data_IF_459053532289
#
_entry.id   IF_459053532289
#
_cell.length_a   1.000
_cell.length_b   1.000
_cell.length_c   1.000
_cell.angle_alpha   90.00
_cell.angle_beta   90.00
_cell.angle_gamma   90.00
#
_symmetry.space_group_name_H-M   'P 1'
#
loop_
_entity.id
_entity.type
_entity.pdbx_description
1 polymer ?
#
# COMPACT_ATOMS: atom_id res chain seq x y z
N UNK A 1 23.57 -4.77 4.93
CA UNK A 1 22.81 -5.91 5.07
C UNK A 1 22.71 -7.33 4.19
N UNK A 2 22.53 -8.51 4.29
CA UNK A 2 22.62 -9.18 2.51
C UNK A 2 21.41 -9.14 2.37
N UNK A 3 22.24 -9.24 0.80
CA UNK A 3 20.40 -8.89 -0.13
C UNK A 3 19.82 -9.99 -0.21
N UNK A 4 18.75 -10.30 -0.69
CA UNK A 4 17.43 -11.14 -0.86
C UNK A 4 18.23 -11.99 -1.50
N UNK A 5 19.01 -12.09 -2.70
CA UNK A 5 19.87 -12.44 -3.43
C UNK A 5 20.27 -14.10 -2.41
N UNK A 6 21.30 -13.28 -1.36
CA UNK A 6 22.25 -14.18 -1.02
C UNK A 6 21.60 -14.65 0.41
N UNK A 7 20.71 -14.26 0.84
CA UNK A 7 19.49 -15.17 1.67
C UNK A 7 18.98 -15.94 1.37
N UNK A 8 18.22 -16.07 0.08
CA UNK A 8 17.86 -16.94 -0.49
C UNK A 8 19.01 -18.15 -1.01
N UNK A 9 20.04 -17.67 -1.18
CA UNK A 9 21.20 -19.12 -1.17
C UNK A 9 21.24 -19.16 -0.03
N UNK A 10 21.79 -18.86 0.91
CA UNK A 10 22.29 -19.45 2.41
C UNK A 10 21.47 -20.38 2.95
N UNK A 11 19.64 -19.94 2.76
CA UNK A 11 19.01 -20.73 3.23
C UNK A 11 18.42 -21.63 2.21
N UNK A 12 18.58 -22.07 0.82
CA UNK A 12 18.67 -22.94 0.18
C UNK A 12 17.31 -22.27 -0.52
N UNK A 13 16.54 -21.29 -0.60
CA UNK A 13 15.46 -21.47 -0.93
C UNK A 13 15.13 -21.57 -2.51
N UNK A 14 13.73 -20.87 -2.86
CA UNK A 14 13.13 -20.22 -3.97
C UNK A 14 12.86 -19.43 -4.86
N UNK A 15 13.53 -18.20 -4.65
CA UNK A 15 13.46 -16.90 -5.07
C UNK A 15 13.60 -16.70 -6.23
N UNK A 16 15.20 -17.39 -6.45
CA UNK A 16 16.05 -17.20 -7.49
C UNK A 16 15.05 -17.87 -8.50
N UNK A 17 14.93 -19.37 -8.36
CA UNK A 17 14.04 -20.15 -8.91
C UNK A 17 13.35 -19.95 -9.42
N UNK A 18 12.07 -19.21 -8.73
CA UNK A 18 10.95 -18.97 -9.63
C UNK A 18 11.24 -17.44 -10.39
N UNK A 19 12.06 -16.83 -9.90
CA UNK A 19 12.26 -15.84 -10.62
C UNK A 19 12.60 -16.26 -12.05
N UNK A 20 13.64 -17.02 -11.89
CA UNK A 20 14.11 -17.79 -13.38
C UNK A 20 12.97 -18.81 -14.04
N UNK A 21 12.24 -19.20 -13.32
CA UNK A 21 11.10 -20.39 -13.85
C UNK A 21 10.30 -19.47 -14.51
N UNK A 22 9.96 -18.13 -13.88
CA UNK A 22 8.80 -17.55 -14.23
C UNK A 22 9.14 -17.04 -15.45
N UNK A 23 10.52 -16.07 -15.72
CA UNK A 23 11.13 -15.21 -16.91
C UNK A 23 11.86 -16.48 -17.80
N UNK A 24 11.49 -17.45 -17.64
CA UNK A 24 11.91 -18.15 -19.03
C UNK A 24 10.80 -18.83 -19.68
N UNK A 25 9.59 -18.60 -19.33
CA UNK A 25 8.10 -18.30 -19.74
C UNK A 25 7.82 -17.21 -20.65
N UNK A 26 8.82 -16.16 -21.02
CA UNK A 26 8.67 -14.85 -21.15
C UNK A 26 7.83 -14.85 -22.71
N UNK A 27 8.24 -15.88 -23.35
CA UNK A 27 7.46 -16.75 -25.17
C UNK A 27 5.69 -16.84 -24.77
N UNK A 28 5.59 -16.69 -23.61
CA UNK A 28 4.01 -16.70 -23.70
C UNK A 28 3.19 -15.15 -23.98
N UNK A 29 4.15 -14.44 -23.59
CA UNK A 29 3.83 -12.69 -23.84
C UNK A 29 4.25 -11.76 -24.70
N UNK A 30 5.64 -12.08 -24.30
CA UNK A 30 6.67 -11.34 -25.72
C UNK A 30 7.62 -12.38 -26.31
N UNK A 31 7.75 -11.79 -27.83
CA UNK A 31 8.97 -12.06 -28.72
C UNK A 31 9.96 -11.36 -28.48
N UNK A 32 10.33 -10.47 -27.65
CA UNK A 32 11.93 -9.70 -27.20
C UNK A 32 12.61 -10.78 -25.99
N UNK A 33 14.09 -10.69 -26.36
CA UNK A 33 15.26 -11.21 -25.99
C UNK A 33 15.21 -10.67 -24.46
N UNK A 34 14.30 -9.41 -23.87
CA UNK A 34 14.33 -9.18 -22.86
C UNK A 34 13.62 -10.13 -21.87
N UNK A 35 13.73 -10.78 -20.88
CA UNK A 35 13.07 -11.41 -20.17
C UNK A 35 11.09 -10.50 -19.98
N UNK A 36 10.25 -11.15 -20.05
CA UNK A 36 8.66 -10.25 -19.47
C UNK A 36 8.01 -11.33 -17.76
N UNK A 37 8.62 -10.45 -16.95
CA UNK A 37 8.40 -10.74 -15.84
C UNK A 37 7.37 -9.49 -15.73
N UNK A 38 6.00 -10.15 -15.29
CA UNK A 38 5.01 -9.17 -14.73
C UNK A 38 5.14 -8.53 -13.82
N UNK A 39 5.19 -7.64 -12.66
CA UNK A 39 5.78 -6.83 -11.72
C UNK A 39 4.85 -8.14 -10.63
N UNK A 40 3.35 -8.00 -10.64
CA UNK A 40 2.76 -8.75 -9.18
C UNK A 40 3.36 -10.27 -9.34
N UNK A 41 3.57 -11.08 -10.29
CA UNK A 41 4.38 -12.14 -10.40
C UNK A 41 5.94 -12.46 -9.58
N UNK A 42 6.42 -11.08 -9.91
CA UNK A 42 7.64 -10.63 -8.63
C UNK A 42 7.53 -10.57 -7.45
N UNK A 43 6.27 -9.50 -7.29
CA UNK A 43 5.87 -8.93 -5.86
C UNK A 43 5.19 -10.56 -4.94
N UNK A 44 4.72 -11.28 -6.13
CA UNK A 44 3.85 -12.70 -5.46
C UNK A 44 5.16 -13.47 -4.68
N UNK A 45 6.42 -13.58 -5.66
CA UNK A 45 7.47 -14.45 -5.38
C UNK A 45 8.16 -14.17 -4.46
N UNK A 46 8.13 -13.05 -4.46
CA UNK A 46 8.76 -12.29 -3.66
C UNK A 46 8.47 -12.76 -2.13
N UNK A 47 6.93 -12.41 -1.99
CA UNK A 47 6.48 -12.57 -0.45
C UNK A 47 6.21 -13.91 -0.17
N UNK A 48 6.30 -14.81 -1.33
CA UNK A 48 5.96 -16.34 -1.01
C UNK A 48 7.53 -16.50 -0.65
N UNK A 49 8.48 -16.29 -1.34
CA UNK A 49 9.67 -16.71 -1.00
C UNK A 49 10.27 -16.23 0.61
N UNK A 50 9.93 -15.35 1.15
CA UNK A 50 10.62 -14.70 2.51
C UNK A 50 9.48 -14.60 3.11
N UNK A 51 8.22 -15.54 3.29
CA UNK A 51 6.87 -15.36 3.61
C UNK A 51 6.56 -13.98 4.33
N UNK A 52 6.98 -12.95 3.62
CA UNK A 52 6.50 -11.85 3.84
C UNK A 52 5.39 -11.65 3.46
N UNK A 53 4.40 -10.11 4.32
CA UNK A 53 3.48 -9.67 4.39
C UNK A 53 3.27 -8.73 3.13
N UNK A 54 1.97 -9.42 2.39
CA UNK A 54 2.12 -8.66 0.67
C UNK A 54 1.20 -7.31 1.12
N UNK A 55 1.67 -6.33 1.22
CA UNK A 55 0.70 -4.92 1.22
C UNK A 55 0.54 -3.94 -0.44
N UNK A 56 0.79 -4.79 -1.35
CA UNK A 56 0.71 -4.29 -2.54
C UNK A 56 -1.10 -4.06 -3.07
N UNK A 57 -1.91 -4.70 -1.73
CA UNK A 57 -3.11 -4.25 -2.16
C UNK A 57 -3.59 -3.32 -1.31
N UNK A 58 -3.18 -2.51 -0.71
CA UNK A 58 -3.49 -1.58 0.45
C UNK A 58 -3.30 0.07 0.22
N UNK A 59 -2.62 0.12 -1.13
CA UNK A 59 -2.26 1.48 -1.42
C UNK A 59 -1.25 2.53 -0.70
N UNK A 60 -0.76 1.57 -0.37
CA UNK A 60 0.79 1.59 0.24
C UNK A 60 1.76 1.71 -0.40
N UNK A 61 2.90 2.91 0.49
CA UNK A 61 4.16 2.87 -0.02
C UNK A 61 4.79 1.86 -0.11
N UNK A 62 4.46 1.29 0.79
CA UNK A 62 5.87 -0.42 0.91
C UNK A 62 4.63 -1.52 0.15
N UNK A 63 5.15 -2.46 -0.94
CA UNK A 63 4.65 -3.78 -1.29
C UNK A 63 5.18 -4.71 -1.20
N UNK A 64 5.51 -4.90 -0.17
CA UNK A 64 5.68 -6.00 1.23
C UNK A 64 6.50 -5.10 2.45
N UNK A 65 5.91 -6.19 3.41
CA UNK A 65 6.79 -6.15 5.10
C UNK A 65 7.23 -7.60 5.26
N UNK A 66 8.26 -7.28 5.16
CA UNK A 66 9.33 -8.68 6.18
C UNK A 66 10.09 -8.08 7.23
N UNK A 67 9.73 -9.22 8.12
CA UNK A 67 9.71 -8.44 9.39
C UNK A 67 9.55 -6.77 9.94
N UNK A 68 10.61 -6.04 10.37
CA UNK A 68 10.71 -4.93 10.42
C UNK A 68 10.75 -3.56 9.76
N UNK A 69 10.75 -4.52 8.00
CA UNK A 69 11.47 -4.09 6.63
C UNK A 69 10.37 -3.56 6.16
N UNK A 70 10.22 -2.47 5.22
CA UNK A 70 9.00 -2.00 4.78
C UNK A 70 9.71 -1.98 3.11
N UNK A 71 9.36 -3.10 2.14
CA UNK A 71 9.84 -3.01 0.53
C UNK A 71 9.31 -2.54 -0.16
N UNK A 72 9.73 -1.54 -0.76
CA UNK A 72 9.47 -1.47 -2.37
C UNK A 72 10.34 -2.39 -3.26
N UNK A 73 9.23 -3.07 -3.75
CA UNK A 73 9.39 -3.63 -4.85
C UNK A 73 9.26 -3.67 -6.25
N UNK A 74 10.58 -3.28 -6.76
CA UNK A 74 10.90 -3.01 -8.09
C UNK A 74 11.11 -3.77 -9.84
N UNK A 75 9.92 -3.64 -10.64
CA UNK A 75 10.45 -4.64 -11.85
C UNK A 75 10.28 -3.47 -12.92
N UNK A 76 11.40 -3.38 -13.77
CA UNK A 76 11.68 -2.49 -14.60
C UNK A 76 12.54 -3.42 -15.90
N UNK A 77 12.55 -2.58 -17.13
CA UNK A 77 13.62 -2.71 -18.39
C UNK A 77 14.73 -2.01 -17.74
N UNK A 78 16.41 -2.32 -18.11
CA UNK A 78 17.48 -1.48 -17.78
C UNK A 78 18.26 -1.91 -18.27
N UNK A 79 18.42 -1.37 -19.70
CA UNK A 79 19.35 -1.58 -20.50
C UNK A 79 20.85 -0.73 -20.61
N UNK A 80 20.38 0.09 -19.64
CA UNK A 80 21.98 1.57 -19.29
C UNK A 80 22.20 0.58 -18.00
N UNK A 81 22.89 2.06 -17.53
CA UNK A 81 23.80 1.65 -15.86
C UNK A 81 22.66 2.47 -14.94
N UNK A 82 21.21 3.35 -15.25
CA UNK A 82 20.13 3.38 -14.86
C UNK A 82 18.87 2.98 -15.65
N UNK A 83 17.70 3.59 -14.66
CA UNK A 83 16.68 3.60 -14.98
C UNK A 83 15.68 4.40 -14.37
N UNK A 84 14.80 5.69 -14.92
CA UNK A 84 14.03 6.49 -13.97
C UNK A 84 12.49 6.01 -14.35
N UNK A 85 11.93 5.60 -12.61
CA UNK A 85 11.27 4.91 -12.35
C UNK A 85 9.92 5.11 -11.30
N UNK A 86 9.11 4.68 -11.25
CA UNK A 86 7.66 5.76 -10.95
C UNK A 86 8.31 5.34 -9.08
N UNK A 87 7.78 6.62 -8.26
CA UNK A 87 7.69 6.49 -6.57
C UNK A 87 6.46 7.07 -5.78
N UNK A 88 5.93 7.52 -6.84
CA UNK A 88 4.54 7.86 -6.12
C UNK A 88 3.79 8.57 -7.90
N UNK A 89 2.57 8.44 -7.28
CA UNK A 89 1.43 9.23 -8.10
C UNK A 89 0.28 10.25 -6.84
N UNK A 90 0.04 11.18 -7.74
CA UNK A 90 -0.27 12.52 -7.00
C UNK A 90 -1.45 12.99 -7.42
N UNK A 91 -2.41 11.48 -8.01
CA UNK A 91 -3.69 11.92 -9.15
C UNK A 91 -4.69 12.83 -7.87
N UNK A 92 -4.86 12.02 -6.82
CA UNK A 92 -6.09 12.94 -5.52
C UNK A 92 -5.59 13.95 -5.52
N UNK A 93 -4.14 14.63 -5.40
CA UNK A 93 -3.48 15.78 -4.75
C UNK A 93 -3.69 16.48 -5.92
N UNK A 94 -3.73 16.47 -7.24
CA UNK A 94 -3.49 17.64 -8.35
C UNK A 94 -4.11 19.23 -8.03
N UNK A 95 -5.08 18.92 -7.82
CA UNK A 95 -5.55 20.23 -6.99
C UNK A 95 -4.87 21.11 -6.50
N UNK A 96 -4.23 20.27 -5.36
CA UNK A 96 -3.18 21.37 -4.58
C UNK A 96 -1.92 21.57 -5.05
N UNK A 97 -1.36 20.91 -6.02
CA UNK A 97 0.02 20.87 -6.78
C UNK A 97 -0.63 22.11 -8.29
N UNK A 98 -1.61 21.93 -8.27
CA UNK A 98 -1.42 22.50 -9.74
C UNK A 98 -1.07 24.17 -9.93
N UNK A 99 -1.08 24.63 -9.13
CA UNK A 99 -0.92 26.08 -8.83
C UNK A 99 0.39 26.72 -8.44
N UNK A 100 1.42 25.23 -7.79
CA UNK A 100 2.78 25.28 -7.44
C UNK A 100 3.73 25.02 -8.61
N UNK A 101 4.89 25.94 -8.53
CA UNK A 101 5.84 25.83 -10.22
C UNK A 101 7.20 26.08 -8.85
N UNK A 102 8.06 25.22 -9.96
CA UNK A 102 9.15 25.19 -9.42
C UNK A 102 9.55 24.64 -8.52
N UNK A 103 10.40 25.44 -7.65
CA UNK A 103 10.76 25.01 -6.36
C UNK A 103 10.14 24.55 -4.93
N UNK A 104 8.88 25.55 -5.17
CA UNK A 104 7.55 25.39 -4.60
C UNK A 104 6.60 23.83 -4.70
N UNK A 105 6.67 23.38 -5.63
CA UNK A 105 6.33 22.18 -6.30
C UNK A 105 7.50 21.23 -5.58
N UNK A 106 8.28 21.53 -6.13
CA UNK A 106 9.28 20.42 -5.47
C UNK A 106 9.55 19.81 -4.27
N UNK A 107 9.60 20.81 -3.02
CA UNK A 107 9.06 20.59 -2.04
C UNK A 107 7.73 19.84 -1.85
N UNK A 108 6.32 20.54 -1.83
CA UNK A 108 5.42 20.03 -2.08
C UNK A 108 5.41 18.59 -2.13
N UNK A 109 5.69 18.24 -3.71
CA UNK A 109 5.63 16.81 -3.87
C UNK A 109 6.61 15.59 -3.22
N UNK A 110 7.73 16.38 -2.43
CA UNK A 110 8.62 15.74 -1.20
C UNK A 110 7.54 15.99 -0.22
N UNK A 111 7.29 16.41 0.50
CA UNK A 111 6.23 16.57 1.60
C UNK A 111 5.29 15.51 1.50
N UNK A 112 4.45 15.45 0.51
CA UNK A 112 3.74 14.33 0.26
C UNK A 112 4.18 12.91 0.11
N UNK A 113 5.49 12.52 -0.62
CA UNK A 113 5.54 11.32 -0.71
C UNK A 113 6.23 10.99 0.65
N UNK A 114 6.97 11.91 1.72
CA UNK A 114 7.48 11.28 2.61
C UNK A 114 6.83 11.30 3.77
N UNK A 115 5.72 12.14 3.92
CA UNK A 115 4.77 11.60 4.78
C UNK A 115 3.22 10.40 4.65
N UNK A 116 3.40 10.01 2.96
CA UNK A 116 2.87 8.38 2.71
C UNK A 116 4.31 7.28 3.33
N UNK A 117 5.04 7.78 3.37
CA UNK A 117 6.28 6.30 3.66
C UNK A 117 6.21 6.21 5.40
N UNK A 118 6.41 7.68 5.93
CA UNK A 118 6.14 7.80 7.49
C UNK A 118 4.91 7.16 7.56
N UNK A 119 3.94 7.75 7.26
CA UNK A 119 2.27 6.51 7.66
C UNK A 119 2.66 5.53 7.42
N UNK A 120 3.12 5.03 6.36
CA UNK A 120 3.42 3.07 6.21
C UNK A 120 4.03 2.32 7.19
N UNK A 121 5.38 3.38 7.28
CA UNK A 121 6.22 2.94 9.22
C UNK A 121 5.30 3.10 9.82
N UNK A 122 4.48 3.64 10.43
CA UNK A 122 3.51 4.12 11.90
C UNK A 122 2.90 3.12 11.57
N UNK A 123 1.75 2.68 10.34
CA UNK A 123 0.86 1.62 10.34
C UNK A 123 1.42 0.23 10.57
N UNK A 124 2.53 0.03 9.80
CA UNK A 124 3.37 -1.52 9.86
C UNK A 124 3.79 -1.68 10.45
N UNK A 125 4.22 -0.70 11.39
CA UNK A 125 5.68 -0.89 12.88
C UNK A 125 6.75 -1.23 11.61
N UNK A 126 7.26 -0.95 11.03
CA UNK A 126 8.18 -1.14 10.47
C UNK A 126 9.64 0.44 10.41
N UNK A 127 10.77 -0.22 11.26
CA UNK A 127 11.80 0.50 11.52
C UNK A 127 12.62 1.26 10.13
N UNK A 128 13.29 0.41 8.86
CA UNK A 128 13.96 0.70 7.96
C UNK A 128 12.84 0.24 6.70
N UNK A 129 13.35 0.97 5.59
CA UNK A 129 13.05 0.79 4.19
C UNK A 129 13.63 0.54 3.45
N UNK A 130 13.25 -0.25 2.06
CA UNK A 130 14.83 -0.35 1.14
C UNK A 130 13.76 -0.93 0.17
N UNK A 131 14.26 -0.57 -1.04
CA UNK A 131 13.42 -0.56 -2.54
C UNK A 131 14.12 -2.25 -2.76
N UNK A 132 14.15 -3.11 -2.93
CA UNK A 132 14.28 -4.42 -4.10
C UNK A 132 14.14 -4.63 -5.58
N UNK A 133 15.18 -4.59 -5.79
CA UNK A 133 14.86 -4.09 -7.74
C UNK A 133 15.22 -5.60 -8.63
N UNK A 134 14.50 -6.08 -8.94
CA UNK A 134 14.24 -7.04 -10.30
C UNK A 134 14.24 -6.29 -11.40
N UNK A 135 15.76 -6.15 -12.24
CA UNK A 135 16.01 -5.03 -13.34
C UNK A 135 16.24 -6.10 -14.18
N UNK A 136 15.89 -6.46 -15.70
CA UNK A 136 15.59 -6.55 -16.77
C UNK A 136 16.25 -6.25 -17.83
N UNK A 137 17.09 -7.34 -18.05
CA UNK A 137 18.01 -6.94 -19.64
C UNK A 137 18.12 -7.92 -20.28
N UNK A 138 18.61 -7.86 -21.36
CA UNK A 138 18.49 -9.09 -22.69
C UNK A 138 19.19 -10.16 -22.03
N UNK A 139 18.29 -11.14 -21.96
CA UNK A 139 18.64 -13.05 -21.47
C UNK A 139 19.04 -12.84 -20.13
N UNK A 140 18.65 -12.08 -19.36
CA UNK A 140 19.43 -12.13 -17.85
C UNK A 140 18.16 -11.04 -16.71
N UNK A 141 18.36 -11.25 -15.79
CA UNK A 141 17.86 -10.25 -14.45
C UNK A 141 19.00 -10.00 -13.43
N UNK A 142 18.73 -8.65 -13.00
CA UNK A 142 19.64 -8.15 -12.04
C UNK A 142 19.26 -8.13 -11.03
N UNK A 143 19.42 -8.28 -9.63
CA UNK A 143 18.67 -8.29 -8.11
C UNK A 143 19.89 -7.37 -7.60
N UNK A 144 18.91 -6.50 -7.05
CA UNK A 144 19.67 -5.46 -5.87
C UNK A 144 18.96 -4.92 -4.98
N UNK A 145 19.35 -4.34 -3.86
CA UNK A 145 18.76 -3.25 -2.43
C UNK A 145 19.24 -2.37 -2.97
N UNK A 146 18.07 -1.09 -2.72
CA UNK A 146 19.03 0.26 -2.82
C UNK A 146 17.92 1.14 -1.55
N UNK A 147 18.24 2.33 -1.50
CA UNK A 147 17.96 2.64 0.13
C UNK A 147 16.60 3.51 -0.66
N UNK A 148 15.30 3.21 0.12
CA UNK A 148 14.10 3.82 0.13
C UNK A 148 14.00 5.01 0.94
N UNK A 149 15.09 6.06 1.33
CA UNK A 149 15.12 7.07 1.69
C UNK A 149 13.93 8.08 1.27
N UNK A 150 13.74 9.25 2.57
CA UNK A 150 12.56 10.66 2.02
C UNK A 150 13.15 11.38 1.52
N UNK A 151 12.76 11.82 0.92
CA UNK A 151 13.37 12.93 -0.24
C UNK A 151 14.23 14.43 0.73
N UNK A 152 15.33 14.88 0.93
CA UNK A 152 15.92 15.88 1.07
C UNK A 152 15.12 17.15 0.65
N UNK A 153 13.89 17.81 1.51
CA UNK A 153 13.58 18.49 1.10
C UNK A 153 14.65 19.92 1.58
N UNK A 154 15.26 20.08 2.59
CA UNK A 154 16.10 21.26 3.13
C UNK A 154 17.49 21.40 1.87
N UNK A 155 17.55 19.93 1.20
CA UNK A 155 18.78 19.97 0.26
C UNK A 155 18.30 20.09 -1.43
N UNK A 156 16.77 20.46 -1.50
CA UNK A 156 16.35 20.33 -2.88
C UNK A 156 16.87 21.60 -3.56
N UNK A 157 17.31 20.91 -4.85
CA UNK A 157 17.87 22.25 -5.59
C UNK A 157 18.40 21.46 -6.92
N UNK A 158 18.62 22.41 -7.98
CA UNK A 158 19.18 22.01 -9.72
C UNK A 158 17.56 21.85 -9.88
N UNK A 159 16.62 23.02 -10.22
CA UNK A 159 15.40 23.11 -10.23
C UNK A 159 15.48 22.70 -12.11
N UNK A 160 14.66 22.23 -12.89
CA UNK A 160 14.71 22.67 -14.50
C UNK A 160 13.06 22.34 -14.70
N UNK A 161 12.68 23.30 -14.99
CA UNK A 161 11.08 23.00 -15.51
C UNK A 161 10.83 22.71 -17.06
N UNK A 162 10.07 22.22 -17.37
CA UNK A 162 9.66 22.15 -18.65
C UNK A 162 8.42 21.82 -19.45
N UNK A 163 7.78 22.29 -20.50
CA UNK A 163 6.04 21.64 -20.29
C UNK A 163 5.47 20.63 -20.08
N UNK A 164 6.66 19.80 -19.92
CA UNK A 164 6.07 17.91 -19.26
C UNK A 164 5.68 18.02 -17.76
N UNK A 165 6.81 18.83 -17.23
CA UNK A 165 6.96 18.34 -16.26
C UNK A 165 8.04 19.32 -15.36
N UNK A 166 9.03 18.58 -14.27
CA UNK A 166 9.75 19.47 -13.46
C UNK A 166 10.41 18.31 -13.24
N UNK A 167 12.26 18.86 -12.77
CA UNK A 167 13.62 17.80 -12.51
C UNK A 167 14.15 18.35 -11.29
N UNK A 168 14.49 17.69 -10.48
CA UNK A 168 14.89 18.28 -9.43
C UNK A 168 16.02 17.22 -8.65
N UNK A 169 16.96 17.92 -7.56
CA UNK A 169 17.73 16.62 -6.86
C UNK A 169 17.81 16.92 -5.28
N UNK A 170 17.88 15.99 -4.68
CA UNK A 170 18.06 16.17 -3.27
C UNK A 170 19.35 16.15 -3.01
N UNK A 171 20.33 15.96 -3.59
CA UNK A 171 22.06 15.87 -3.32
C UNK A 171 22.41 14.50 -2.81
N UNK A 172 21.39 13.56 -2.93
CA UNK A 172 21.35 12.25 -3.20
C UNK A 172 20.88 11.67 -4.47
N UNK A 173 19.65 11.90 -4.44
CA UNK A 173 18.78 11.07 -5.78
C UNK A 173 18.05 11.94 -6.82
N UNK A 174 18.19 11.79 -7.68
CA UNK A 174 17.50 12.55 -9.41
C UNK A 174 16.22 12.29 -9.36
N UNK A 175 15.16 13.30 -9.93
CA UNK A 175 13.92 12.98 -9.49
C UNK A 175 13.18 13.67 -10.54
N UNK A 176 12.30 12.80 -11.14
CA UNK A 176 10.98 14.07 -12.45
C UNK A 176 9.62 14.09 -11.91
N UNK A 177 9.17 15.01 -11.75
CA UNK A 177 7.54 15.10 -11.67
C UNK A 177 7.08 15.25 -13.31
N UNK A 178 5.92 14.25 -13.60
CA UNK A 178 5.49 14.48 -14.59
C UNK A 178 4.30 15.05 -14.69
N UNK A 179 3.41 16.52 -15.01
CA UNK A 179 2.48 16.84 -14.98
C UNK A 179 0.91 15.81 -15.54
N UNK A 180 1.03 15.42 -16.77
CA UNK A 180 0.23 14.49 -17.34
C UNK A 180 -0.32 13.29 -16.61
N UNK A 181 0.44 13.08 -16.26
CA UNK A 181 0.81 11.58 -15.49
C UNK A 181 0.41 11.63 -13.92
N UNK A 182 0.05 12.99 -13.55
CA UNK A 182 0.86 13.24 -11.75
C UNK A 182 1.56 12.64 -10.87
N UNK A 183 2.66 12.34 -11.88
CA UNK A 183 3.37 10.91 -11.53
C UNK A 183 5.25 11.31 -10.92
N UNK A 184 5.23 10.95 -9.76
CA UNK A 184 6.86 11.59 -9.45
C UNK A 184 7.54 10.11 -10.14
N UNK A 185 9.08 10.57 -10.23
CA UNK A 185 10.15 9.20 -10.19
C UNK A 185 11.29 9.64 -9.94
N UNK A 186 12.14 8.33 -9.81
CA UNK A 186 13.33 8.56 -9.39
C UNK A 186 14.31 8.22 -10.82
N UNK A 187 15.51 8.19 -10.15
CA UNK A 187 16.69 7.76 -11.07
C UNK A 187 17.18 6.62 -10.32
N UNK A 188 16.94 5.48 -10.66
CA UNK A 188 17.82 4.24 -10.00
C UNK A 188 18.72 3.98 -10.74
N UNK A 189 20.51 3.81 -9.76
CA UNK A 189 21.48 3.52 -10.30
C UNK A 189 21.82 2.37 -10.31
N UNK A 190 21.95 1.48 -10.82
CA UNK A 190 22.54 -0.41 -11.08
C UNK A 190 23.91 0.30 -10.26
N UNK A 191 23.82 -0.61 -8.94
CA UNK A 191 25.22 -0.86 -8.33
C UNK A 191 26.23 -1.39 -9.13
N UNK A 192 27.90 -1.81 -8.96
CA UNK A 192 28.68 -2.45 -9.63
C UNK A 192 28.33 -4.02 -8.80
N UNK A 193 27.72 -4.24 -7.85
CA UNK A 193 27.50 -5.77 -7.16
C UNK A 193 26.30 -5.45 -7.20
N UNK A 194 26.03 -6.04 -8.38
CA UNK A 194 24.76 -6.72 -8.46
C UNK A 194 24.30 -8.46 -8.47
N UNK A 195 23.66 -9.09 -8.31
CA UNK A 195 23.14 -10.72 -8.34
C UNK A 195 22.76 -10.98 -9.53
N UNK A 196 23.39 -11.39 -10.68
CA UNK A 196 22.83 -11.86 -11.97
C UNK A 196 22.19 -13.36 -12.17
N UNK A 197 21.22 -13.08 -13.00
CA UNK A 197 20.53 -14.45 -12.74
C UNK A 197 20.20 -14.57 -14.33
N UNK A 198 21.27 -15.88 -15.10
CA UNK A 198 20.97 -15.72 -17.03
C UNK A 198 19.81 -16.42 -16.79
N UNK A 199 19.11 -15.85 -17.98
CA UNK A 199 17.63 -16.71 -18.27
C UNK A 199 17.50 -16.86 -19.97
N UNK A 200 17.35 -17.89 -19.97
CA UNK A 200 17.05 -18.77 -21.33
C UNK A 200 15.60 -19.26 -21.86
N UNK A 201 15.34 -18.08 -22.48
CA UNK A 201 14.42 -17.58 -22.88
C UNK A 201 13.89 -19.09 -23.27
N UNK A 202 12.64 -19.94 -23.08
CA UNK A 202 11.86 -21.09 -24.14
C UNK A 202 10.94 -20.76 -25.24
N UNK A 203 11.86 -21.18 -26.78
CA UNK A 203 10.66 -20.77 -27.69
C UNK A 203 9.79 -21.14 -27.59
N UNK A 204 9.06 -22.80 -27.31
CA UNK A 204 7.88 -23.03 -27.17
C UNK A 204 7.33 -23.07 -25.95
N UNK A 205 6.78 -22.04 -24.81
CA UNK A 205 6.51 -21.98 -23.50
C UNK A 205 5.16 -23.07 -23.63
N UNK A 206 4.08 -23.32 -24.84
CA UNK A 206 2.90 -23.70 -24.50
C UNK A 206 2.96 -25.15 -24.40
N UNK A 207 4.07 -25.43 -25.14
CA UNK A 207 4.14 -27.58 -25.45
C UNK A 207 4.59 -28.10 -23.78
N UNK A 208 5.37 -26.36 -23.05
CA UNK A 208 5.93 -27.43 -21.67
C UNK A 208 4.54 -27.01 -20.80
N UNK A 209 3.47 -26.06 -20.74
CA UNK A 209 2.49 -26.28 -20.21
C UNK A 209 1.47 -27.10 -20.43
N UNK A 210 1.18 -27.34 -21.51
CA UNK A 210 0.54 -28.55 -21.69
C UNK A 210 0.90 -30.05 -21.20
N UNK A 211 2.37 -30.19 -21.43
CA UNK A 211 2.95 -31.14 -20.77
C UNK A 211 2.63 -31.27 -19.23
N UNK A 212 2.83 -30.25 -18.78
CA UNK A 212 2.55 -30.20 -17.27
C UNK A 212 1.21 -30.44 -16.69
N UNK A 213 0.38 -29.85 -17.19
CA UNK A 213 -1.51 -30.50 -17.29
C UNK A 213 -2.32 -31.51 -17.72
N UNK A 214 -1.04 -31.98 -18.37
CA UNK A 214 -1.24 -33.64 -18.97
C UNK A 214 -1.20 -34.47 -17.45
N UNK A 215 0.15 -34.13 -17.28
CA UNK A 215 0.65 -34.88 -16.01
C UNK A 215 0.36 -35.07 -14.57
N UNK A 216 -0.33 -33.81 -14.48
CA UNK A 216 -0.64 -33.48 -12.86
C UNK A 216 -2.07 -33.23 -12.81
N UNK A 217 -3.34 -34.28 -12.74
CA UNK A 217 -4.61 -34.01 -12.86
C UNK A 217 -5.44 -33.50 -11.86
N UNK A 218 -4.41 -33.59 -10.35
CA UNK A 218 -5.22 -33.06 -9.18
C UNK A 218 -4.51 -31.90 -8.90
N UNK A 219 -5.28 -30.66 -9.12
CA UNK A 219 -4.48 -29.18 -9.10
C UNK A 219 -5.94 -28.65 -8.47
N UNK A 220 -5.60 -28.17 -7.07
CA UNK A 220 -6.69 -27.39 -6.34
C UNK A 220 -7.11 -26.23 -7.23
N UNK A 221 -7.61 -25.83 -7.52
CA UNK A 221 -8.76 -24.79 -7.51
C UNK A 221 -8.70 -23.39 -6.99
N UNK A 222 -8.15 -22.43 -7.01
CA UNK A 222 -7.94 -21.07 -6.48
C UNK A 222 -9.52 -20.42 -5.77
N UNK A 223 -9.75 -20.29 -4.85
CA UNK A 223 -11.12 -19.60 -3.99
C UNK A 223 -10.38 -18.40 -4.34
N UNK A 224 -11.37 -17.01 -4.65
CA UNK A 224 -11.24 -16.02 -4.07
C UNK A 224 -10.59 -15.67 -2.83
N UNK A 225 -10.11 -14.59 -2.61
CA UNK A 225 -9.43 -14.44 -1.06
C UNK A 225 -9.98 -13.59 -0.48
N UNK A 226 -10.58 -12.49 -1.10
CA UNK A 226 -11.48 -11.69 -0.43
C UNK A 226 -13.09 -11.90 -1.27
N UNK A 227 -14.28 -12.17 -0.38
CA UNK A 227 -14.82 -11.80 -0.95
C UNK A 227 -16.03 -11.23 -0.51
N UNK A 228 -16.91 -10.10 -1.33
CA UNK A 228 -17.15 -8.67 -0.88
C UNK A 228 -18.62 -8.86 0.05
N UNK A 229 -18.67 -8.59 1.29
CA UNK A 229 -19.45 -8.82 2.19
C UNK A 229 -19.90 -10.02 2.92
N UNK A 230 -19.07 -11.27 2.86
CA UNK A 230 -18.74 -11.82 3.32
C UNK A 230 -17.33 -12.05 4.73
N UNK A 231 -16.50 -11.93 3.90
CA UNK A 231 -14.82 -12.11 4.60
C UNK A 231 -14.57 -10.79 4.46
N UNK A 232 -14.64 -9.61 3.73
CA UNK A 232 -14.72 -8.50 4.29
C UNK A 232 -15.91 -6.86 4.02
N UNK A 233 -15.76 -5.76 4.72
CA UNK A 233 -16.38 -4.84 4.22
C UNK A 233 -15.67 -3.64 4.37
N UNK A 234 -15.89 -2.52 3.72
CA UNK A 234 -14.95 -1.05 3.63
C UNK A 234 -15.74 -0.29 4.13
N UNK A 235 -15.21 0.37 5.24
CA UNK A 235 -16.25 1.59 6.39
C UNK A 235 -15.44 2.56 5.87
N UNK A 236 -16.21 4.21 5.68
CA UNK A 236 -16.06 5.72 5.46
C UNK A 236 -15.49 5.95 6.73
N UNK A 237 -14.16 7.25 6.70
CA UNK A 237 -13.90 7.53 7.64
C UNK A 237 -14.40 8.91 8.03
N UNK A 238 -15.69 9.60 6.82
CA UNK A 238 -16.25 10.83 6.70
C UNK A 238 -17.48 10.74 6.56
N UNK A 239 -18.40 11.47 6.55
CA UNK A 239 -19.51 11.09 6.12
C UNK A 239 -19.73 12.58 4.54
N UNK A 240 -20.70 12.05 3.96
CA UNK A 240 -21.44 13.16 3.06
C UNK A 240 -22.21 14.65 3.00
N UNK A 241 -22.09 15.36 2.82
CA UNK A 241 -22.74 16.23 3.29
C UNK A 241 -22.79 17.26 1.49
N UNK A 242 -24.27 17.19 1.20
CA UNK A 242 -24.03 17.67 -0.31
C UNK A 242 -23.33 16.99 -1.48
N UNK A 243 -23.38 16.13 -1.28
CA UNK A 243 -22.25 14.77 -2.36
C UNK A 243 -21.13 15.36 -2.10
N UNK A 244 -20.35 16.14 -1.09
CA UNK A 244 -19.14 16.21 -0.88
C UNK A 244 -18.45 15.72 0.48
N UNK A 245 -17.38 15.30 0.36
CA UNK A 245 -16.83 14.38 1.58
C UNK A 245 -16.50 15.15 2.24
N UNK A 246 -16.60 15.12 4.14
CA UNK A 246 -16.35 15.97 4.98
C UNK A 246 -16.14 15.14 6.26
N UNK A 247 -15.05 14.90 7.04
CA UNK A 247 -15.07 14.73 8.36
C UNK A 247 -16.00 15.80 9.60
N UNK A 248 -16.67 14.84 10.45
CA UNK A 248 -17.02 15.69 11.07
C UNK A 248 -17.18 16.45 12.44
N UNK A 249 -16.89 17.53 13.36
CA UNK A 249 -16.34 18.37 14.10
C UNK A 249 -15.96 17.77 15.22
N UNK A 250 -17.79 17.34 15.62
CA UNK A 250 -18.21 16.58 16.63
C UNK A 250 -18.85 15.45 16.75
N UNK A 251 -18.30 14.29 15.85
CA UNK A 251 -19.00 12.61 16.20
C UNK A 251 -17.85 11.78 14.89
N UNK A 252 -18.02 10.99 14.82
CA UNK A 252 -17.40 9.76 14.85
C UNK A 252 -15.71 10.17 15.19
N UNK A 253 -14.82 10.34 14.31
CA UNK A 253 -13.11 10.71 14.50
C UNK A 253 -12.77 11.78 15.30
N UNK A 254 -13.98 12.58 15.39
CA UNK A 254 -13.93 13.91 16.05
C UNK A 254 -15.05 13.85 17.42
N UNK A 255 -15.23 12.58 17.78
CA UNK A 255 -16.30 12.46 19.03
C UNK A 255 -16.03 12.78 20.27
N UNK A 256 -14.81 12.93 20.30
CA UNK A 256 -14.18 13.67 21.75
C UNK A 256 -14.50 15.03 22.19
N UNK A 257 -14.65 15.97 21.00
CA UNK A 257 -15.11 17.23 20.57
C UNK A 257 -16.86 17.93 20.59
N UNK A 258 -17.56 17.11 20.85
CA UNK A 258 -18.88 16.80 21.19
C UNK A 258 -19.20 17.53 22.55
N UNK A 259 -20.24 18.09 22.05
CA UNK A 259 -20.61 19.34 23.53
C UNK A 259 -21.08 18.34 24.33
N UNK A 260 -21.97 18.86 25.89
CA UNK A 260 -22.56 18.44 26.26
C UNK A 260 -21.56 17.79 28.27
N UNK A 261 -21.10 16.70 28.01
CA UNK A 261 -20.60 16.24 29.24
C UNK A 261 -19.17 15.88 28.75
N UNK A 262 -17.93 16.38 29.93
CA UNK A 262 -16.65 16.05 29.64
C UNK A 262 -16.61 15.27 28.87
N UNK A 263 -15.40 14.90 27.85
CA UNK A 263 -15.07 13.71 26.73
C UNK A 263 -13.50 13.85 26.91
N UNK A 264 -12.65 12.15 26.80
CA UNK A 264 -11.99 11.98 26.94
C UNK A 264 -11.45 12.33 25.31
N UNK A 265 -9.87 12.66 24.82
CA UNK A 265 -9.47 13.05 23.81
C UNK A 265 -9.29 11.61 22.84
N UNK A 266 -9.71 10.22 23.33
CA UNK A 266 -9.63 9.24 23.30
C UNK A 266 -11.03 8.56 22.38
N UNK A 267 -11.90 9.41 22.93
CA UNK A 267 -13.17 9.00 22.68
C UNK A 267 -13.20 9.27 21.52
N UNK A 268 -13.58 8.02 20.54
CA UNK A 268 -13.79 7.77 18.51
C UNK A 268 -14.41 7.10 18.54
N UNK A 269 -15.15 7.25 17.28
CA UNK A 269 -15.57 5.82 16.55
C UNK A 269 -15.81 5.42 15.43
N UNK A 270 -15.54 5.08 14.46
CA UNK A 270 -15.55 4.47 13.04
C UNK A 270 -16.76 4.34 12.46
N UNK A 271 -17.55 5.33 11.96
CA UNK A 271 -18.80 5.29 11.66
C UNK A 271 -19.17 3.62 10.39
N UNK A 272 -20.32 2.83 11.24
CA UNK A 272 -21.00 2.28 10.08
C UNK A 272 -21.73 2.47 9.51
N UNK A 273 -22.07 2.96 7.93
CA UNK A 273 -23.38 3.19 7.18
C UNK A 273 -24.13 2.68 7.28
N UNK A 274 -25.54 2.48 7.82
CA UNK A 274 -26.59 2.01 7.63
C UNK A 274 -26.68 0.95 6.83
N UNK A 275 -26.55 1.27 5.30
CA UNK A 275 -26.66 0.59 3.86
C UNK A 275 -25.50 -0.89 4.22
N UNK A 276 -24.37 -0.77 5.33
CA UNK A 276 -23.63 -2.01 5.43
C UNK A 276 -24.42 -2.78 5.94
N UNK A 277 -24.91 -2.33 7.01
CA UNK A 277 -26.24 -3.56 7.63
C UNK A 277 -27.14 -4.00 7.07
N UNK A 278 -27.61 -3.21 6.06
CA UNK A 278 -28.55 -3.39 4.72
C UNK A 278 -28.67 -4.57 4.11
N UNK A 279 -27.10 -4.46 3.24
CA UNK A 279 -26.28 -5.14 2.55
C UNK A 279 -25.86 -6.41 3.10
N UNK A 280 -25.34 -6.28 4.16
CA UNK A 280 -24.57 -7.45 4.53
C UNK A 280 -24.75 -7.42 6.28
N UNK A 281 -26.21 -8.43 6.78
CA UNK A 281 -26.59 -7.76 8.34
C UNK A 281 -25.84 -8.99 8.80
N UNK A 282 -25.14 -10.41 8.32
CA UNK A 282 -24.50 -11.24 9.48
C UNK A 282 -22.78 -10.32 9.20
N UNK A 283 -22.67 -9.63 8.68
CA UNK A 283 -21.04 -9.53 9.11
C UNK A 283 -20.92 -8.74 9.90
N UNK A 284 -21.22 -8.07 10.93
CA UNK A 284 -20.50 -7.98 12.13
C UNK A 284 -21.07 -8.49 13.47
N UNK A 285 -20.85 -8.69 14.56
CA UNK A 285 -21.22 -9.52 15.93
C UNK A 285 -22.79 -8.60 16.48
N UNK A 286 -23.45 -9.21 16.99
CA UNK A 286 -24.80 -8.68 17.33
C UNK A 286 -23.98 -7.02 18.70
N UNK A 287 -25.11 -6.26 18.54
CA UNK A 287 -25.02 -4.50 19.19
C UNK A 287 -24.21 -5.16 20.47
N UNK A 288 -22.98 -4.45 21.17
CA UNK A 288 -22.43 -4.52 21.89
C UNK A 288 -21.96 -5.88 22.61
N UNK A 289 -21.81 -7.01 21.63
CA UNK A 289 -20.97 -8.12 21.42
C UNK A 289 -19.48 -7.23 21.15
N UNK A 290 -18.57 -7.90 22.17
CA UNK A 290 -17.01 -7.27 21.88
C UNK A 290 -16.64 -8.73 20.86
N UNK A 291 -15.80 -8.37 20.44
CA UNK A 291 -14.72 -9.13 19.09
C UNK A 291 -12.84 -8.72 18.76
N UNK A 292 -12.51 -9.39 18.42
CA UNK A 292 -10.85 -9.46 18.61
C UNK A 292 -11.13 -8.47 17.15
N UNK A 293 -10.04 -7.56 17.31
CA UNK A 293 -9.97 -6.38 16.30
C UNK A 293 -8.44 -6.17 16.20
N UNK A 294 -7.49 -6.77 15.27
CA UNK A 294 -6.19 -6.63 15.21
C UNK A 294 -5.89 -5.59 13.87
N UNK A 295 -4.90 -4.81 13.95
CA UNK A 295 -4.64 -3.88 13.29
C UNK A 295 -3.09 -4.20 12.63
N UNK A 296 -2.78 -3.35 11.58
CA UNK A 296 -1.82 -3.85 10.79
C UNK A 296 -0.26 -3.98 11.84
N UNK A 297 -0.25 -3.25 12.55
CA UNK A 297 1.08 -3.51 13.54
C UNK A 297 1.37 -4.45 14.19
N UNK A 298 0.03 -5.23 14.57
CA UNK A 298 -0.07 -6.21 15.20
C UNK A 298 -0.83 -6.40 16.37
N UNK A 299 -0.74 -5.38 17.42
CA UNK A 299 -2.19 -5.67 18.38
C UNK A 299 -2.94 -5.88 18.23
N UNK A 300 -3.97 -6.21 19.22
CA UNK A 300 -5.26 -6.72 18.88
C UNK A 300 -6.25 -5.92 20.20
N UNK A 301 -7.06 -5.37 19.70
CA UNK A 301 -7.94 -4.37 20.40
C UNK A 301 -9.08 -5.34 20.71
N UNK A 302 -10.21 -5.08 21.87
CA UNK A 302 -11.04 -5.77 21.87
C UNK A 302 -11.91 -4.35 21.47
N UNK A 303 -12.75 -4.93 20.49
CA UNK A 303 -13.15 -4.12 19.55
C UNK A 303 -15.20 -4.47 19.79
N UNK A 304 -15.92 -3.46 19.22
CA UNK A 304 -17.84 -3.86 19.78
C UNK A 304 -18.64 -2.74 18.45
N UNK A 305 -19.32 -3.42 17.62
CA UNK A 305 -20.37 -2.42 17.22
C UNK A 305 -21.19 -2.07 18.38
N UNK A 306 -21.73 -0.69 18.41
CA UNK A 306 -22.58 -0.28 19.48
C UNK A 306 -23.82 1.14 19.12
N UNK A 307 -24.42 2.16 19.92
CA UNK A 307 -25.33 2.80 19.40
C UNK A 307 -26.10 2.45 19.14
N UNK A 308 -27.14 3.73 18.47
CA UNK A 308 -28.29 3.68 17.63
C UNK A 308 -27.90 3.04 16.46
N UNK A 309 -28.82 2.50 15.98
CA UNK A 309 -29.01 1.60 14.61
C UNK A 309 -27.33 0.93 14.45
N UNK A 310 -26.79 0.75 15.86
CA UNK A 310 -25.18 -0.03 15.78
C UNK A 310 -24.34 0.05 14.32
N UNK A 311 -24.26 2.19 14.53
CA UNK A 311 -23.79 3.00 13.76
C UNK A 311 -22.60 3.22 14.20
N UNK A 312 -21.46 2.43 15.58
CA UNK A 312 -20.38 2.81 15.58
C UNK A 312 -19.43 1.42 15.91
N UNK A 313 -18.43 1.55 15.16
CA UNK A 313 -17.77 0.89 15.75
C UNK A 313 -15.98 1.19 16.88
N UNK A 314 -16.08 0.77 18.09
CA UNK A 314 -15.82 1.24 19.42
C UNK A 314 -14.88 -0.07 20.19
N UNK A 315 -13.67 0.54 20.24
CA UNK A 315 -13.12 -0.20 21.38
C UNK A 315 -13.27 -0.21 22.87
N UNK A 316 -12.31 -1.03 23.72
CA UNK A 316 -12.38 -1.08 24.69
C UNK A 316 -11.15 -1.77 25.45
N UNK A 317 -10.57 -0.93 26.15
CA UNK A 317 -10.94 0.71 26.56
C UNK A 317 -10.67 1.61 25.15
N UNK A 318 -12.43 2.75 24.95
CA UNK A 318 -11.99 3.24 23.97
C UNK A 318 -10.90 4.33 23.30
N UNK A 319 -10.17 4.41 24.25
CA UNK A 319 -8.42 5.16 23.74
C UNK A 319 -8.13 3.95 22.45
N UNK A 320 -7.88 3.21 22.86
CA UNK A 320 -6.80 2.26 22.25
C UNK A 320 -7.51 2.73 20.05
N UNK A 321 -8.59 2.91 19.81
CA UNK A 321 -8.55 2.67 18.48
C UNK A 321 -8.28 4.39 18.67
N UNK A 322 -8.51 5.35 18.94
CA UNK A 322 -7.93 6.41 19.29
C UNK A 322 -6.28 6.98 19.00
N UNK A 323 -5.72 6.22 19.58
CA UNK A 323 -3.98 6.13 20.18
C UNK A 323 -3.90 5.47 18.63
N UNK A 324 -4.38 4.39 17.86
CA UNK A 324 -3.77 3.73 16.66
C UNK A 324 -4.39 4.44 15.52
N UNK A 325 -5.70 5.31 15.26
CA UNK A 325 -6.03 6.22 14.32
C UNK A 325 -5.68 7.34 14.07
N UNK A 326 -5.58 8.05 15.27
CA UNK A 326 -5.52 9.56 15.22
C UNK A 326 -4.51 9.74 15.74
N UNK A 327 -3.86 9.08 17.15
CA UNK A 327 -2.39 9.76 17.29
C UNK A 327 -1.16 8.76 16.31
N UNK A 328 -1.13 7.59 16.17
CA UNK A 328 0.00 6.89 15.31
C UNK A 328 0.10 7.00 13.75
N UNK A 329 -1.54 6.88 13.24
CA UNK A 329 -1.49 6.57 11.92
C UNK A 329 -1.58 8.17 11.43
N UNK A 330 -2.63 8.44 11.73
CA UNK A 330 -3.19 10.29 11.32
C UNK A 330 -1.88 11.17 11.98
N UNK A 331 -1.18 10.95 13.00
CA UNK A 331 -0.38 11.59 13.44
C UNK A 331 -1.04 12.96 13.92
N UNK A 332 -1.51 13.01 14.75
CA UNK A 332 -2.71 14.17 14.83
C UNK A 332 -2.23 14.23 16.44
N UNK A 333 -2.05 15.89 16.90
CA UNK A 333 -1.64 16.16 18.32
C UNK A 333 -3.01 15.80 19.25
N UNK A 334 -2.83 16.06 20.53
CA UNK A 334 -4.05 16.00 21.12
C UNK A 334 -4.90 17.33 21.17
N UNK A 335 -6.61 17.08 21.36
CA UNK A 335 -6.99 18.19 20.73
C UNK A 335 -7.00 18.56 19.18
N UNK A 336 -6.23 18.49 18.23
CA UNK A 336 -6.39 18.54 17.01
C UNK A 336 -7.28 17.45 16.30
N UNK A 337 -8.18 18.61 15.41
CA UNK A 337 -9.44 18.00 15.13
C UNK A 337 -8.71 16.85 13.19
N UNK A 338 -9.08 15.99 13.40
CA UNK A 338 -9.48 14.91 12.21
C UNK A 338 -10.29 15.65 10.66
N UNK A 339 -9.57 15.64 9.88
CA UNK A 339 -10.28 16.57 8.78
C UNK A 339 -9.78 15.97 7.15
N UNK A 340 -11.31 15.83 6.06
CA UNK A 340 -10.66 15.51 4.87
C UNK A 340 -9.63 15.57 4.49
N UNK A 341 -9.12 16.53 4.24
CA UNK A 341 -7.43 17.08 3.91
C UNK A 341 -6.90 16.24 4.69
N UNK A 342 -6.27 15.90 5.58
CA UNK A 342 -5.45 15.17 6.47
C UNK A 342 -5.92 13.72 5.89
N UNK A 343 -6.81 13.15 5.87
CA UNK A 343 -7.18 11.80 4.93
C UNK A 343 -6.38 11.95 3.51
N UNK A 344 -6.96 13.12 2.52
CA UNK A 344 -6.31 12.91 1.35
C UNK A 344 -5.03 13.09 1.08
N UNK A 345 -4.47 14.11 2.19
CA UNK A 345 -2.86 14.20 1.93
C UNK A 345 -2.36 12.56 2.26
N UNK A 346 -2.58 11.78 2.88
CA UNK A 346 -2.24 10.67 3.86
C UNK A 346 -2.74 9.44 2.57
N UNK A 347 -3.77 10.05 1.61
CA UNK A 347 -3.94 8.88 0.50
C UNK A 347 -5.29 7.85 1.00
N UNK A 348 -5.81 8.08 2.08
CA UNK A 348 -7.06 7.01 2.43
C UNK A 348 -7.69 7.79 3.22
N UNK A 349 -9.05 7.64 2.71
CA UNK A 349 -10.25 8.00 3.38
C UNK A 349 -11.33 7.25 4.00
N UNK A 350 -10.74 5.70 4.14
CA UNK A 350 -11.36 4.25 4.68
C UNK A 350 -10.71 3.94 5.23
N UNK A 351 -12.11 2.64 5.71
CA UNK A 351 -10.90 1.19 6.38
C UNK A 351 -11.76 0.44 6.11
N UNK A 352 -10.56 -0.88 5.83
CA UNK A 352 -11.10 -2.11 5.72
C UNK A 352 -11.37 -2.94 6.83
N UNK A 353 -12.07 -3.53 6.72
CA UNK A 353 -12.54 -4.41 7.94
C UNK A 353 -12.48 -6.25 7.37
N UNK A 354 -11.42 -6.93 7.59
CA UNK A 354 -11.39 -8.03 6.96
C UNK A 354 -12.06 -9.46 8.43
N UNK A 355 -13.42 -9.93 8.04
CA UNK A 355 -13.28 -10.99 8.50
C UNK A 355 -12.67 -12.69 8.73
N UNK A 356 -12.46 -12.84 9.86
CA UNK A 356 -11.82 -14.36 9.68
C UNK A 356 -12.51 -15.88 10.26
N UNK A 357 -12.81 -15.09 11.15
CA UNK A 357 -14.00 -15.84 11.90
C UNK A 357 -15.09 -14.70 12.42
N UNK A 358 -16.18 -15.45 13.49
CA UNK A 358 -17.11 -14.88 14.23
C UNK A 358 -16.55 -13.79 14.82
N UNK A 359 -15.14 -14.07 15.80
CA UNK A 359 -15.12 -13.11 16.97
C UNK A 359 -13.26 -12.36 16.62
N UNK A 360 -12.87 -13.19 15.34
CA UNK A 360 -11.66 -12.31 15.02
C UNK A 360 -11.92 -11.24 13.50
N UNK A 361 -11.18 -10.51 13.99
CA UNK A 361 -11.22 -9.45 12.29
C UNK A 361 -9.72 -8.82 12.56
N UNK A 362 -9.98 -7.83 11.28
CA UNK A 362 -8.65 -6.98 11.01
C UNK A 362 -9.14 -6.04 10.63
N UNK A 363 -8.39 -5.17 11.13
CA UNK A 363 -8.34 -3.73 10.28
C UNK A 363 -7.39 -3.22 9.52
N UNK A 364 -7.15 -2.25 8.40
CA UNK A 364 -6.37 -1.96 7.55
C UNK A 364 -6.92 -0.20 6.91
N UNK A 365 -6.13 -0.02 6.46
CA UNK A 365 -6.07 1.30 5.61
C UNK A 365 -6.94 0.83 4.31
N UNK A 366 -8.19 1.60 3.40
CA UNK A 366 -8.62 1.28 2.20
C UNK A 366 -8.00 2.58 1.77
N UNK A 367 -7.47 2.52 0.45
CA UNK A 367 -6.89 3.55 -0.48
C UNK A 367 -8.27 4.87 -0.63
N UNK A 368 -7.87 5.65 -1.03
CA UNK A 368 -9.10 7.05 -1.13
C UNK A 368 -10.02 6.50 -2.17
N UNK A 369 -11.32 6.78 -1.79
CA UNK A 369 -12.37 6.12 -2.57
C UNK A 369 -12.92 4.94 -2.51
N UNK A 370 -12.21 3.97 -1.50
CA UNK A 370 -12.41 2.71 -1.53
C UNK A 370 -14.22 2.21 -1.35
N UNK A 371 -14.65 3.06 -0.22
CA UNK A 371 -15.91 3.05 0.11
C UNK A 371 -16.59 3.06 -1.04
N UNK A 372 -16.77 4.22 -1.93
CA UNK A 372 -17.66 4.19 -3.05
C UNK A 372 -17.77 3.10 -3.78
N UNK A 373 -16.47 2.80 -4.15
CA UNK A 373 -16.28 2.03 -5.06
C UNK A 373 -17.02 0.11 -4.61
N UNK A 374 -16.65 0.45 -3.07
CA UNK A 374 -17.60 -1.10 -2.36
C UNK A 374 -18.37 -1.25 -2.73
N UNK A 375 -19.56 0.20 -2.83
CA UNK A 375 -20.68 -0.03 -2.79
C UNK A 375 -21.64 -0.21 -3.71
N UNK A 376 -21.10 1.16 -4.51
CA UNK A 376 -21.74 0.81 -5.69
C UNK A 376 -21.22 -0.48 -6.94
N UNK A 377 -20.26 -1.21 -6.90
CA UNK A 377 -19.94 -3.01 -7.38
C UNK A 377 -21.25 -3.43 -7.15
N UNK A 378 -22.73 -3.10 -6.25
CA UNK A 378 -23.60 -3.56 -6.47
C UNK A 378 -25.08 -2.76 -7.24
N UNK A 379 -24.55 -2.16 -8.13
CA UNK A 379 -25.45 -1.39 -8.99
C UNK A 379 -24.72 -1.99 -10.78
#
# INVERSE_FOLDING_TARGET
MKSFAEIDIENNGNYIKLLSAVSKLSGLFSESRVPYLYYRAAENIFCRSFNAENLSRGDSAFDAKHFNIGVGLKTFICEKNSSTEKIAEFNKLSNQLKNLKGKDLAIKLAEFRNERIELAKRLYNTENSLYHVVARKKNELFLYETDYELININNINSIKSTAAGIQFEDGKNFYSFNFSKSTLFRKFEVPKNTFNIPIEIIEDPYTLLLQIFNEYKDLSTSKDLLVKGENYVILPLYGLKNGKKFVFEKSGLNQWNAGGRKRDFGEVYIPIPIIIHHLYPNFFPQRDKGFNLTVPSGETFNAKVCQENSKALMTNPNKALSDWLLRKILNLKEGELATIKKLEELGFDSVMITKKDENNFKIDKAGSDSYEKFINENQ
#
